data_IF_595555091301
#
_entry.id   IF_595555091301
#
_cell.length_a   1.000
_cell.length_b   1.000
_cell.length_c   1.000
_cell.angle_alpha   90.00
_cell.angle_beta   90.00
_cell.angle_gamma   90.00
#
_symmetry.space_group_name_H-M   'P 1'
#
loop_
_entity.id
_entity.type
_entity.pdbx_description
1 polymer ?
#
# COMPACT_ATOMS: atom_id res chain seq x y z
N UNK A 1 -10.19 -7.52 -8.48
CA UNK A 1 -10.47 -6.52 -7.96
C UNK A 1 -10.91 -6.66 -6.37
N UNK A 2 -10.50 -5.60 -5.52
CA UNK A 2 -10.83 -5.66 -4.23
C UNK A 2 -12.89 -5.21 -3.62
N UNK A 3 -12.97 -5.69 -2.91
CA UNK A 3 -14.51 -5.07 -3.06
C UNK A 3 -14.20 -3.59 -2.50
N UNK A 4 -15.25 -2.85 -3.25
CA UNK A 4 -15.89 -1.55 -2.92
C UNK A 4 -15.40 -0.95 -1.38
N UNK A 5 -14.74 0.27 -1.92
CA UNK A 5 -13.78 0.79 -0.63
C UNK A 5 -12.49 -0.05 -0.08
N UNK A 6 -12.24 -0.90 -0.59
CA UNK A 6 -10.69 -1.72 -0.17
C UNK A 6 -9.90 -1.46 -1.24
N UNK A 7 -8.56 -1.81 -1.14
CA UNK A 7 -7.79 -1.56 -2.24
C UNK A 7 -6.47 -1.09 -2.55
N UNK A 8 -5.64 -0.78 -3.17
CA UNK A 8 -4.03 -0.22 -3.46
C UNK A 8 -5.04 1.00 -3.81
N UNK A 9 -4.27 2.26 -2.85
CA UNK A 9 -4.77 3.76 -3.47
C UNK A 9 -3.54 4.42 -3.64
N UNK A 10 -3.40 5.05 -4.89
CA UNK A 10 -2.25 5.68 -5.06
C UNK A 10 -2.16 6.82 -4.73
N UNK A 11 -0.69 7.26 -3.45
CA UNK A 11 -0.21 8.23 -3.14
C UNK A 11 0.00 9.32 -4.09
N UNK A 12 -0.47 10.81 -3.48
CA UNK A 12 -0.27 11.62 -4.57
C UNK A 12 0.96 12.08 -4.85
N UNK A 13 1.78 12.99 -5.64
CA UNK A 13 2.70 13.83 -5.68
C UNK A 13 3.71 12.93 -6.06
N UNK A 14 3.77 12.06 -6.86
CA UNK A 14 4.63 10.77 -6.72
C UNK A 14 5.64 11.60 -8.20
N UNK A 15 7.03 10.73 -8.29
CA UNK A 15 7.97 11.66 -9.33
C UNK A 15 7.22 10.86 -10.54
N UNK A 16 7.44 11.08 -11.42
CA UNK A 16 7.72 10.35 -13.05
C UNK A 16 8.21 9.22 -12.41
N UNK A 17 7.45 7.90 -13.39
CA UNK A 17 8.26 6.71 -13.59
C UNK A 17 9.92 6.32 -13.87
N UNK A 18 10.59 5.90 -13.29
CA UNK A 18 12.12 5.40 -13.68
C UNK A 18 12.25 4.42 -13.72
N UNK A 19 13.73 3.99 -14.14
CA UNK A 19 13.54 2.70 -14.38
C UNK A 19 14.42 2.02 -12.80
N UNK A 20 14.82 2.78 -11.75
CA UNK A 20 15.68 2.55 -10.64
C UNK A 20 14.40 3.25 -9.35
N UNK A 21 13.55 3.62 -9.51
CA UNK A 21 12.35 3.33 -8.47
C UNK A 21 12.82 2.52 -7.34
N UNK A 22 12.85 1.19 -7.41
CA UNK A 22 13.03 0.58 -6.16
C UNK A 22 14.46 -0.15 -6.53
N UNK A 23 15.08 0.59 -7.00
CA UNK A 23 16.64 0.33 -7.06
C UNK A 23 17.41 -0.06 -4.86
N UNK A 24 16.70 0.42 -3.99
CA UNK A 24 17.27 0.70 -2.61
C UNK A 24 16.76 -0.57 -1.93
N UNK A 25 15.85 -1.87 -2.99
CA UNK A 25 15.11 -2.46 -2.30
C UNK A 25 15.83 -4.12 -2.75
N UNK A 26 15.61 -5.02 -1.67
CA UNK A 26 15.89 -6.13 -2.15
C UNK A 26 15.52 -6.66 -3.40
N UNK A 27 15.81 -7.70 -4.35
CA UNK A 27 15.46 -8.30 -5.39
C UNK A 27 13.80 -8.51 -5.33
N UNK A 28 13.66 -9.25 -4.38
CA UNK A 28 12.01 -9.95 -4.36
C UNK A 28 10.95 -8.86 -3.77
N UNK A 29 11.11 -7.73 -3.08
CA UNK A 29 10.50 -6.49 -2.87
C UNK A 29 10.56 -5.77 -3.75
N UNK A 30 11.58 -5.69 -4.48
CA UNK A 30 11.37 -4.53 -5.11
C UNK A 30 10.54 -5.13 -6.99
N UNK A 31 10.97 -6.84 -7.28
CA UNK A 31 9.66 -7.39 -8.16
C UNK A 31 8.42 -7.51 -7.41
N UNK A 32 8.12 -7.42 -5.96
CA UNK A 32 6.44 -7.30 -6.09
C UNK A 32 6.29 -5.90 -5.48
N UNK A 33 6.76 -4.95 -5.65
CA UNK A 33 6.89 -3.06 -5.73
C UNK A 33 6.46 -2.89 -7.01
N UNK A 34 7.45 -3.65 -8.01
CA UNK A 34 7.00 -3.29 -9.48
C UNK A 34 5.55 -3.88 -10.35
N UNK A 35 5.51 -4.78 -9.46
CA UNK A 35 4.29 -5.26 -9.90
C UNK A 35 3.00 -4.60 -9.20
N UNK A 36 2.71 -3.99 -8.08
CA UNK A 36 1.77 -3.19 -7.29
C UNK A 36 1.36 -2.26 -8.31
N UNK A 37 2.91 -1.15 -8.86
CA UNK A 37 2.41 -0.05 -9.25
C UNK A 37 2.02 0.11 -10.19
N UNK A 38 2.00 -0.97 -11.41
CA UNK A 38 1.57 -1.51 -12.43
C UNK A 38 -0.15 -1.56 -12.23
N UNK A 39 -0.41 -2.40 -11.05
CA UNK A 39 -1.63 -2.20 -10.98
C UNK A 39 -2.62 -0.98 -11.00
N UNK A 40 -3.96 -1.23 -11.10
CA UNK A 40 -5.38 0.07 -11.24
C UNK A 40 -5.16 0.37 -10.00
N UNK A 41 -5.84 1.18 -9.65
CA UNK A 41 -6.45 1.91 -8.35
C UNK A 41 -7.52 1.02 -7.78
N UNK A 42 -7.86 0.65 -6.57
CA UNK A 42 -8.27 -0.52 -6.21
C UNK A 42 -8.13 -1.59 -6.17
N UNK A 43 -7.56 -2.26 -7.04
CA UNK A 43 -5.77 -3.41 -6.66
C UNK A 43 -6.57 -3.79 -5.90
N UNK A 44 -6.98 -5.18 -5.29
CA UNK A 44 -6.67 -6.25 -3.83
C UNK A 44 -5.05 -6.52 -4.04
N UNK A 45 -4.26 -6.06 -3.03
CA UNK A 45 -2.84 -6.14 -3.00
C UNK A 45 -2.38 -6.69 -1.55
N UNK A 46 -3.63 -7.68 -0.98
CA UNK A 46 -2.93 -8.58 0.21
C UNK A 46 -2.33 -9.51 0.08
N UNK A 47 -1.67 -10.31 0.68
CA UNK A 47 -0.34 -11.34 1.06
C UNK A 47 -1.20 -12.39 -0.42
N UNK A 48 -2.33 -13.16 0.11
CA UNK A 48 -3.09 -13.71 -0.47
C UNK A 48 -2.65 -13.77 -2.27
N UNK A 49 -3.57 -13.25 -2.28
CA UNK A 49 -3.81 -12.27 -3.80
C UNK A 49 -2.30 -12.23 -4.47
N UNK A 50 -1.49 -11.42 -3.73
CA UNK A 50 0.03 -11.03 -4.25
C UNK A 50 0.75 -12.53 -4.79
N UNK A 51 0.66 -13.71 -3.79
CA UNK A 51 0.92 -14.94 -3.73
C UNK A 51 0.41 -15.96 -4.78
N UNK A 52 -0.87 -15.75 -5.34
CA UNK A 52 -1.49 -16.18 -6.01
C UNK A 52 -1.34 -15.78 -7.75
N UNK A 53 -1.29 -14.73 -7.41
CA UNK A 53 -0.81 -13.68 -8.91
C UNK A 53 1.08 -13.97 -9.12
N UNK A 54 2.22 -13.73 -8.07
CA UNK A 54 3.59 -13.79 -8.27
C UNK A 54 3.90 -15.71 -7.80
N UNK A 55 3.69 -17.02 -8.56
CA UNK A 55 4.06 -17.78 -8.33
C UNK A 55 5.40 -18.11 -7.57
N UNK A 56 5.70 -17.45 -7.78
CA UNK A 56 7.79 -17.44 -7.46
C UNK A 56 7.69 -17.13 -5.90
N UNK A 57 6.84 -16.15 -5.56
CA UNK A 57 6.91 -15.86 -3.97
C UNK A 57 5.08 -16.42 -3.16
N UNK A 58 5.70 -17.19 -2.61
CA UNK A 58 4.48 -17.92 -1.69
C UNK A 58 3.94 -16.46 -0.72
N UNK A 59 2.95 -17.18 0.59
CA UNK A 59 2.34 -16.59 0.95
C UNK A 59 3.34 -15.65 2.00
N UNK A 60 4.24 -16.15 2.54
CA UNK A 60 4.64 -15.61 3.55
C UNK A 60 5.95 -14.64 3.17
N UNK A 61 6.20 -14.91 2.16
CA UNK A 61 7.64 -13.92 1.27
C UNK A 61 6.90 -12.61 0.65
N UNK A 62 5.24 -13.04 0.31
CA UNK A 62 4.58 -11.50 0.20
C UNK A 62 4.04 -11.05 1.15
N UNK A 63 3.69 -11.30 2.53
CA UNK A 63 3.36 -11.02 3.97
C UNK A 63 4.79 -9.67 4.32
N UNK A 64 6.07 -10.85 4.21
CA UNK A 64 7.32 -9.90 4.38
C UNK A 64 7.93 -9.10 3.68
N UNK A 65 7.81 -8.96 2.47
CA UNK A 65 7.59 -7.91 1.42
C UNK A 65 6.67 -6.55 1.44
N UNK A 66 5.55 -6.85 1.90
CA UNK A 66 4.73 -5.81 2.05
C UNK A 66 4.83 -5.27 3.26
N UNK A 67 5.74 -5.47 4.51
CA UNK A 67 6.33 -5.55 5.54
C UNK A 67 7.16 -4.40 5.34
N UNK A 68 7.91 -5.06 4.86
CA UNK A 68 9.57 -4.26 3.88
C UNK A 68 9.04 -3.05 3.26
N UNK A 69 8.38 -3.06 2.42
CA UNK A 69 7.56 -2.01 1.34
C UNK A 69 7.30 -0.25 2.49
N UNK A 70 6.68 -1.44 3.59
CA UNK A 70 5.90 -0.48 4.29
C UNK A 70 7.07 0.32 5.58
N UNK A 71 8.22 -0.42 5.64
CA UNK A 71 8.95 0.24 6.52
C UNK A 71 10.01 1.02 5.49
N UNK A 72 10.06 0.98 3.98
CA UNK A 72 10.78 1.34 3.14
C UNK A 72 10.00 2.80 3.01
N UNK A 73 8.66 3.10 3.24
CA UNK A 73 8.31 4.34 2.75
C UNK A 73 7.25 4.10 1.33
N UNK A 74 7.28 3.11 1.06
CA UNK A 74 6.59 2.53 -0.43
C UNK A 74 5.08 2.46 0.36
N UNK A 75 4.53 1.45 1.29
CA UNK A 75 3.15 1.33 1.88
C UNK A 75 2.56 2.25 3.27
N UNK A 76 1.51 2.16 3.19
CA UNK A 76 0.85 2.28 3.99
C UNK A 76 -0.72 2.42 4.61
N UNK A 77 -1.02 1.33 5.38
CA UNK A 77 -2.29 1.14 5.80
C UNK A 77 -2.92 2.39 6.39
N UNK A 78 -3.77 2.71 6.24
CA UNK A 78 -4.54 3.87 6.53
C UNK A 78 -6.03 3.32 6.71
N UNK A 79 -6.89 3.46 8.20
CA UNK A 79 -8.26 3.06 8.33
C UNK A 79 -8.44 4.93 7.91
N UNK A 80 -10.05 4.17 7.17
CA UNK A 80 -10.87 5.64 7.10
C UNK A 80 -12.41 5.15 6.97
N UNK A 81 -12.82 6.34 7.69
CA UNK A 81 -14.21 6.56 8.08
C UNK A 81 -15.12 6.74 6.66
N UNK A 82 -15.91 5.63 5.75
CA UNK A 82 -16.62 6.19 4.50
C UNK A 82 -18.15 6.20 5.28
N UNK A 83 -18.69 7.72 4.45
CA UNK A 83 -20.09 7.47 4.77
C UNK A 83 -20.29 6.61 3.81
N UNK A 84 -21.67 5.58 3.71
CA UNK A 84 -22.56 4.92 2.17
C UNK A 84 -23.48 5.87 2.17
N UNK A 85 -24.08 5.28 1.02
CA UNK A 85 -25.34 5.67 0.82
C UNK A 85 -26.57 5.55 1.26
N UNK A 86 -26.62 4.64 2.26
CA UNK A 86 -27.96 4.61 3.24
C UNK A 86 -27.64 5.35 4.45
N UNK A 87 -26.65 6.58 4.44
CA UNK A 87 -26.28 7.26 5.51
C UNK A 87 -25.40 6.68 6.55
N UNK A 88 -25.09 4.99 6.49
CA UNK A 88 -24.12 4.37 7.53
C UNK A 88 -22.42 4.77 7.76
N UNK A 89 -22.13 4.60 8.45
CA UNK A 89 -20.69 5.05 8.56
C UNK A 89 -19.93 3.62 8.69
N UNK A 90 -18.62 3.20 8.09
CA UNK A 90 -17.67 2.31 8.16
C UNK A 90 -16.89 2.58 8.24
N UNK A 91 -15.73 1.80 8.75
CA UNK A 91 -14.37 2.00 8.69
C UNK A 91 -14.05 0.74 7.39
N UNK A 92 -13.14 1.30 6.97
CA UNK A 92 -12.58 0.48 5.56
C UNK A 92 -10.83 1.05 6.02
N UNK A 93 -10.12 -0.35 5.33
CA UNK A 93 -8.85 -0.12 5.22
C UNK A 93 -8.35 -0.08 3.91
N UNK A 94 -7.86 0.84 3.75
CA UNK A 94 -7.26 1.37 2.51
C UNK A 94 -5.75 1.26 2.76
N UNK A 95 -5.24 0.10 1.31
CA UNK A 95 -3.48 0.15 1.61
C UNK A 95 -3.21 1.16 0.45
N UNK A 96 -2.41 2.35 0.76
CA UNK A 96 -1.51 3.17 0.11
C UNK A 96 -0.36 2.90 0.08
N UNK A 97 -0.03 3.45 -1.71
CA UNK A 97 1.60 2.71 -2.52
C UNK A 97 2.17 3.82 -2.70
N UNK A 98 3.00 4.54 -2.78
CA UNK A 98 3.87 5.07 -3.09
C UNK A 98 4.97 4.88 -4.32
N UNK A 99 5.35 4.58 -5.28
CA UNK A 99 6.56 4.58 -6.22
C UNK A 99 7.80 5.30 -5.70
N UNK A 100 7.24 6.71 -5.25
CA UNK A 100 8.62 7.42 -4.24
C UNK A 100 8.16 7.11 -2.58
N UNK A 101 9.69 6.98 -2.22
CA UNK A 101 9.85 6.32 -0.97
C UNK A 101 8.95 7.73 -0.24
N UNK A 102 8.31 7.41 1.16
CA UNK A 102 7.76 8.65 1.68
C UNK A 102 8.27 8.43 3.52
N UNK A 103 8.86 9.18 3.90
CA UNK A 103 9.34 9.36 5.34
C UNK A 103 8.13 9.44 6.09
N UNK A 104 8.45 9.44 7.72
CA UNK A 104 7.28 9.20 8.68
C UNK A 104 6.34 10.53 8.65
N UNK A 105 7.29 11.71 8.29
CA UNK A 105 6.33 12.76 8.47
C UNK A 105 5.96 13.24 7.39
N UNK A 106 6.18 12.90 6.25
CA UNK A 106 4.96 12.50 4.92
C UNK A 106 3.58 12.16 5.11
N UNK A 107 3.74 10.42 5.77
CA UNK A 107 3.13 9.50 5.99
C UNK A 107 2.14 9.81 7.07
N UNK A 108 2.75 10.66 8.07
CA UNK A 108 1.46 11.58 9.29
C UNK A 108 0.70 12.32 8.41
N UNK A 109 1.48 13.36 7.78
CA UNK A 109 0.40 13.76 7.09
C UNK A 109 -0.44 13.71 6.35
N UNK A 110 -0.16 12.33 5.40
CA UNK A 110 -1.35 12.13 4.69
C UNK A 110 -2.17 11.58 5.27
N UNK A 111 -2.07 10.54 6.48
CA UNK A 111 -2.88 10.16 7.16
C UNK A 111 -3.99 11.10 7.93
N UNK A 112 -3.48 12.00 7.93
CA UNK A 112 -4.34 13.66 8.39
C UNK A 112 -5.36 14.17 7.14
N UNK A 113 -4.45 14.23 6.19
CA UNK A 113 -5.29 14.42 5.05
C UNK A 113 -6.36 14.01 4.98
N UNK A 114 -6.52 12.58 4.67
CA UNK A 114 -7.71 11.36 4.16
C UNK A 114 -8.40 11.63 5.17
N UNK A 115 -7.90 12.20 6.84
CA UNK A 115 -8.86 11.87 7.96
C UNK A 115 -9.01 10.83 8.29
N UNK A 116 -7.85 9.96 8.53
CA UNK A 116 -7.48 8.37 8.34
C UNK A 116 -7.27 8.22 9.91
N UNK A 117 -7.01 7.09 10.25
CA UNK A 117 -6.24 6.52 11.21
C UNK A 117 -4.94 5.66 10.83
N UNK A 118 -4.20 5.50 11.26
CA UNK A 118 -2.68 3.76 10.80
C UNK A 118 -3.59 2.70 11.02
N UNK A 119 -3.34 2.14 10.39
CA UNK A 119 -3.99 0.24 10.69
C UNK A 119 -3.24 0.37 11.87
N UNK A 120 -3.99 -1.03 12.87
CA UNK A 120 -3.10 -1.54 13.80
C UNK A 120 -2.17 -2.59 12.94
N UNK A 121 -1.36 -3.12 13.96
CA UNK A 121 -0.44 -4.31 13.16
C UNK A 121 0.30 -3.96 11.95
N UNK A 122 0.16 -3.19 11.55
CA UNK A 122 0.97 -2.54 10.46
C UNK A 122 2.93 -2.28 11.46
N UNK A 123 4.07 -2.36 10.09
CA UNK A 123 5.44 -1.87 10.92
C UNK A 123 4.96 -0.33 11.13
N UNK A 124 6.24 0.20 11.91
CA UNK A 124 6.15 1.29 11.97
C UNK A 124 6.23 2.44 10.63
N UNK A 125 6.48 3.94 10.80
CA UNK A 125 6.31 4.86 9.29
C UNK A 125 8.13 4.61 9.28
N UNK A 126 8.79 4.75 8.08
CA UNK A 126 10.40 4.78 7.84
C UNK A 126 10.21 5.74 8.92
#
# INVERSE_FOLDING_TARGET
>A
MAKAGYGKRDAPDQAPRRADDFAGLEPREAAIAGYIDRLPEGAAIGYKVLAEELPDYGQQACRSALDRLTRAGHLRRIRIHLAQADGRRRWVTRTYFSRTARDADWWAAHVRFVRGLDAPGQPPAP
#
